data_IF_416343092438
#
_entry.id   IF_416343092438
#
_cell.length_a   1.000
_cell.length_b   1.000
_cell.length_c   1.000
_cell.angle_alpha   90.00
_cell.angle_beta   90.00
_cell.angle_gamma   90.00
#
_symmetry.space_group_name_H-M   'P 1'
#
loop_
_entity.id
_entity.type
_entity.pdbx_description
1 polymer ?
#
# COMPACT_ATOMS: atom_id res chain seq x y z
N UNK A 1 -5.03 15.06 12.85
CA UNK A 1 -5.59 14.68 12.05
C UNK A 1 -4.99 14.43 10.57
N UNK A 2 -6.17 13.27 10.05
CA UNK A 2 -5.62 13.11 8.53
C UNK A 2 -5.21 13.57 7.45
N UNK A 3 -4.70 13.82 6.93
CA UNK A 3 -4.68 14.69 5.17
C UNK A 3 -4.98 13.71 4.34
N UNK A 4 -4.88 12.34 4.05
CA UNK A 4 -5.14 11.72 2.85
C UNK A 4 -5.63 10.35 3.38
N UNK A 5 -6.58 9.89 2.21
CA UNK A 5 -7.30 8.68 2.65
C UNK A 5 -7.68 8.16 1.64
N UNK A 6 -8.03 6.85 2.05
CA UNK A 6 -7.82 5.81 0.93
C UNK A 6 -9.12 4.63 1.12
N UNK A 7 -10.71 4.73 0.41
CA UNK A 7 -11.23 4.13 0.77
C UNK A 7 -11.66 2.35 0.28
N UNK A 8 -11.67 1.18 0.58
CA UNK A 8 -11.71 0.22 -0.12
C UNK A 8 -13.50 -0.50 -0.01
N UNK A 9 -14.24 -0.27 -0.90
CA UNK A 9 -15.23 -0.34 -0.95
C UNK A 9 -15.76 -1.11 -1.93
N UNK A 10 -14.96 -2.23 -2.32
CA UNK A 10 -15.44 -3.73 -3.10
C UNK A 10 -15.96 -4.53 -2.15
N UNK A 11 -16.59 -5.92 -3.06
CA UNK A 11 -17.12 -6.47 -2.31
C UNK A 11 -16.53 -7.40 -1.72
N UNK A 12 -15.15 -8.09 -1.61
CA UNK A 12 -14.56 -8.71 -0.97
C UNK A 12 -13.79 -8.13 0.55
N UNK A 13 -13.57 -6.65 0.10
CA UNK A 13 -12.26 -6.07 0.51
C UNK A 13 -12.83 -4.39 1.30
N UNK A 14 -13.42 -4.01 2.32
CA UNK A 14 -14.20 -2.84 2.84
C UNK A 14 -13.04 -2.43 4.03
N UNK A 15 -12.67 -1.36 3.73
CA UNK A 15 -11.70 -0.82 4.99
C UNK A 15 -11.30 0.62 4.48
N UNK A 16 -10.98 1.47 5.57
CA UNK A 16 -10.53 2.88 5.70
C UNK A 16 -8.88 2.90 5.60
N UNK A 17 -8.39 3.39 4.58
CA UNK A 17 -6.64 4.05 5.75
C UNK A 17 -6.97 5.85 5.35
N UNK A 18 -6.22 5.92 6.20
CA UNK A 18 -5.91 7.60 6.80
C UNK A 18 -4.10 7.25 6.71
N UNK A 19 -3.84 8.62 6.48
CA UNK A 19 -2.28 9.46 6.00
C UNK A 19 -2.63 10.33 6.58
N UNK A 20 -1.40 10.60 7.66
CA UNK A 20 -1.24 11.70 8.69
C UNK A 20 0.45 12.22 8.61
N UNK A 21 0.63 13.33 8.86
CA UNK A 21 1.85 13.96 8.87
C UNK A 21 2.29 13.90 10.04
N UNK A 22 3.15 13.32 9.80
CA UNK A 22 3.92 13.68 11.49
C UNK A 22 5.78 14.21 11.24
N UNK A 23 6.24 15.13 11.65
CA UNK A 23 7.09 15.78 11.56
C UNK A 23 7.40 15.40 9.90
N UNK A 24 8.94 14.95 9.55
CA UNK A 24 8.60 14.45 8.37
C UNK A 24 8.36 12.81 7.91
N UNK A 25 7.24 12.37 8.91
CA UNK A 25 7.27 11.30 8.42
C UNK A 25 5.61 11.17 8.07
N UNK A 26 5.36 10.33 7.62
CA UNK A 26 3.42 9.78 7.66
C UNK A 26 3.57 8.66 8.35
N UNK A 27 2.28 8.47 9.33
CA UNK A 27 1.66 7.50 9.87
C UNK A 27 0.87 7.38 8.97
N UNK A 28 0.61 5.81 8.81
CA UNK A 28 -0.55 5.37 8.11
C UNK A 28 -1.36 4.59 9.18
N UNK A 29 -2.53 4.19 9.40
CA UNK A 29 -3.82 3.70 10.07
C UNK A 29 -4.51 2.79 8.85
N UNK A 30 -4.48 1.95 9.06
CA UNK A 30 -5.12 0.81 8.08
C UNK A 30 -6.48 -0.12 9.03
N UNK A 31 -8.24 0.47 8.58
CA UNK A 31 -8.46 -0.53 9.55
C UNK A 31 -9.59 -1.12 8.49
N UNK A 32 -9.32 -3.02 8.46
CA UNK A 32 -10.21 -3.27 7.16
C UNK A 32 -11.57 -4.05 8.37
N UNK A 33 -12.33 -4.37 7.45
CA UNK A 33 -13.75 -4.44 8.54
C UNK A 33 -14.02 -5.89 7.03
N UNK A 34 -13.59 -5.95 5.86
CA UNK A 34 -13.93 -7.04 5.16
C UNK A 34 -12.59 -7.61 4.47
N UNK A 35 -12.14 -8.75 4.67
CA UNK A 35 -11.10 -9.15 4.07
C UNK A 35 -11.07 -10.78 3.76
N UNK A 36 -10.63 -11.03 2.69
CA UNK A 36 -10.67 -12.58 2.01
C UNK A 36 -9.44 -13.24 3.49
N UNK A 37 -9.64 -14.64 3.75
CA UNK A 37 -8.95 -15.63 4.65
C UNK A 37 -7.94 -15.28 4.13
N UNK A 38 -6.68 -15.54 4.91
CA UNK A 38 -4.88 -15.51 4.55
C UNK A 38 -4.04 -14.18 4.73
N UNK A 39 -3.09 -14.31 4.60
CA UNK A 39 -2.34 -13.24 4.22
C UNK A 39 -2.45 -12.77 2.83
N UNK A 40 -2.21 -10.98 2.72
CA UNK A 40 -2.55 -10.76 1.73
C UNK A 40 -1.35 -9.41 1.75
N UNK A 41 -0.34 -9.36 0.70
CA UNK A 41 0.85 -8.26 -0.09
C UNK A 41 -0.19 -6.63 0.81
N UNK A 42 0.46 -5.81 0.53
CA UNK A 42 -0.39 -4.53 0.95
C UNK A 42 0.53 -3.47 0.92
N UNK A 43 0.52 -2.89 -0.50
CA UNK A 43 1.47 -1.80 -1.42
C UNK A 43 0.45 -0.63 -1.32
N UNK A 44 1.53 0.67 -1.27
CA UNK A 44 1.45 2.10 -2.16
C UNK A 44 1.86 1.47 -3.56
N UNK A 45 0.86 1.71 -4.19
CA UNK A 45 1.50 1.74 -5.89
C UNK A 45 1.58 3.00 -6.49
N UNK A 46 1.83 3.65 -7.43
CA UNK A 46 2.23 5.27 -8.29
C UNK A 46 1.43 5.60 -8.50
N UNK A 47 0.48 4.82 -9.28
CA UNK A 47 -0.87 5.70 -10.31
C UNK A 47 -2.25 5.52 -9.99
N UNK A 48 -3.46 6.21 -9.44
CA UNK A 48 -4.96 6.01 -9.42
C UNK A 48 -5.47 5.93 -10.30
N UNK A 49 -4.73 5.43 -11.40
CA UNK A 49 -6.04 5.04 -12.89
C UNK A 49 -6.26 3.87 -12.69
N UNK A 50 -7.52 3.55 -12.09
CA UNK A 50 -8.23 2.26 -11.63
C UNK A 50 -9.59 1.50 -13.35
N UNK A 51 -8.99 2.58 -14.27
CA UNK A 51 -9.88 1.87 -15.62
C UNK A 51 -9.47 0.48 -15.73
N UNK A 52 -9.98 0.24 -16.28
CA UNK A 52 -9.84 -1.56 -16.80
C UNK A 52 -10.21 -2.09 -15.74
N UNK A 53 -10.11 -3.67 -15.75
CA UNK A 53 -9.84 -4.77 -14.68
C UNK A 53 -8.60 -5.29 -13.75
N UNK A 54 -8.74 -5.26 -12.73
CA UNK A 54 -7.69 -6.30 -12.51
C UNK A 54 -6.64 -5.32 -11.64
N UNK A 55 -7.19 -3.37 -11.80
CA UNK A 55 -6.27 -2.71 -10.79
C UNK A 55 -4.80 -2.23 -11.43
N UNK A 56 -4.93 -3.40 -13.00
CA UNK A 56 -3.85 -2.71 -13.87
C UNK A 56 -3.22 -1.59 -13.86
N UNK A 57 -3.95 -0.09 -14.38
CA UNK A 57 -3.49 1.30 -13.99
C UNK A 57 -2.86 1.59 -13.02
N UNK A 58 -2.70 0.94 -11.63
CA UNK A 58 -2.48 1.48 -10.80
C UNK A 58 -0.34 1.07 -10.84
N UNK A 59 -0.11 0.95 -11.69
CA UNK A 59 1.16 0.22 -12.33
C UNK A 59 2.20 -0.21 -11.16
N UNK A 60 3.48 0.19 -10.60
CA UNK A 60 4.12 -0.98 -9.88
C UNK A 60 4.10 0.31 -8.84
N UNK A 61 4.91 -0.60 -7.84
CA UNK A 61 5.22 -0.10 -6.26
C UNK A 61 6.02 1.08 -6.27
N UNK A 62 5.00 2.20 -5.57
CA UNK A 62 5.56 3.27 -5.26
C UNK A 62 7.11 3.53 -4.83
N UNK A 63 7.31 4.30 -5.37
CA UNK A 63 9.30 4.62 -4.93
C UNK A 63 9.71 5.78 -5.00
N UNK A 64 9.77 6.18 -3.53
CA UNK A 64 10.92 7.81 -3.99
C UNK A 64 12.33 7.60 -4.04
N UNK A 65 12.76 7.77 -4.57
CA UNK A 65 14.29 8.06 -4.28
C UNK A 65 14.86 7.49 -6.12
N UNK A 66 16.01 6.96 -6.06
CA UNK A 66 16.48 6.42 -7.30
C UNK A 66 15.75 4.63 -8.16
N UNK A 67 15.27 4.97 -9.27
CA UNK A 67 14.48 3.78 -9.60
C UNK A 67 15.22 2.95 -10.37
N UNK A 68 15.00 1.16 -10.51
CA UNK A 68 12.99 1.65 -9.92
C UNK A 68 13.54 0.68 -8.28
N UNK A 69 14.31 0.91 -7.73
CA UNK A 69 14.05 0.81 -6.22
C UNK A 69 13.84 -1.21 -6.17
N UNK A 70 13.58 -1.44 -4.70
CA UNK A 70 13.93 -2.95 -4.91
C UNK A 70 12.68 -3.28 -3.37
N UNK A 71 12.24 -4.45 -4.47
CA UNK A 71 11.00 -5.02 -3.14
C UNK A 71 11.90 -5.42 -1.56
N UNK A 72 10.82 -5.00 -0.49
CA UNK A 72 11.29 -5.69 0.23
C UNK A 72 10.67 -5.60 1.70
N UNK A 73 10.69 -5.52 2.68
CA UNK A 73 9.55 -5.64 3.94
C UNK A 73 8.99 -4.69 4.53
N UNK A 74 8.82 -4.39 5.79
CA UNK A 74 8.19 -3.28 6.25
C UNK A 74 8.90 -2.01 6.37
N UNK A 75 7.96 -0.69 6.69
CA UNK A 75 8.54 0.20 7.08
C UNK A 75 9.32 0.06 8.59
N UNK A 76 10.49 0.69 8.25
CA UNK A 76 11.57 0.55 9.28
C UNK A 76 12.74 -0.71 8.81
N UNK A 77 12.48 -1.48 8.01
CA UNK A 77 13.62 -2.35 7.61
C UNK A 77 14.53 -2.36 7.43
N UNK A 78 15.99 -2.85 7.82
CA UNK A 78 17.63 -2.38 7.38
C UNK A 78 17.36 -2.56 5.87
N UNK A 79 16.52 -3.85 5.64
CA UNK A 79 16.57 -4.04 3.86
C UNK A 79 16.47 -3.25 2.67
N UNK A 80 16.59 -3.42 2.03
CA UNK A 80 16.38 -2.14 0.72
C UNK A 80 14.69 -2.47 0.99
N UNK A 81 13.71 -1.42 0.19
CA UNK A 81 12.22 -1.38 -0.20
C UNK A 81 12.02 -0.63 -0.93
N UNK A 82 10.89 -0.64 -1.31
CA UNK A 82 10.18 0.54 -2.05
C UNK A 82 9.51 1.14 -0.95
N UNK A 83 9.36 1.91 -1.03
CA UNK A 83 8.52 3.17 -0.38
C UNK A 83 7.11 2.43 0.34
N UNK A 84 6.50 2.43 -0.85
CA UNK A 84 5.25 1.60 -0.86
C UNK A 84 5.14 0.07 -0.43
N UNK A 85 6.27 -0.05 0.30
CA UNK A 85 5.80 -1.74 0.75
C UNK A 85 5.59 -1.65 2.17
N UNK A 86 4.57 -2.17 2.41
CA UNK A 86 3.83 -2.12 3.89
C UNK A 86 3.82 -3.99 4.33
N UNK A 87 4.16 -4.71 3.37
CA UNK A 87 3.89 -5.93 3.86
C UNK A 87 2.84 -6.99 3.65
N UNK A 88 2.14 -7.71 4.64
CA UNK A 88 0.79 -8.38 4.94
C UNK A 88 0.06 -7.97 5.56
N UNK A 89 -0.98 -8.17 5.16
CA UNK A 89 -2.39 -8.00 6.42
C UNK A 89 -3.08 -9.22 6.08
N UNK A 90 -3.38 -9.57 7.46
CA UNK A 90 -4.32 -10.63 7.69
C UNK A 90 -5.17 -10.96 8.62
N UNK A 91 -6.39 -10.74 8.06
CA UNK A 91 -7.99 -10.58 9.27
C UNK A 91 -8.42 -9.08 9.37
N UNK A 92 -9.51 -9.09 9.36
CA UNK A 92 -10.04 -7.95 9.58
C UNK A 92 -9.51 -6.93 11.09
N UNK A 93 -9.34 -6.06 11.33
CA UNK A 93 -8.46 -5.38 12.17
C UNK A 93 -8.02 -3.99 11.74
N UNK A 94 -7.26 -3.51 12.72
CA UNK A 94 -5.94 -2.05 12.74
C UNK A 94 -4.77 -2.24 12.42
N UNK A 95 -4.14 -1.78 11.33
CA UNK A 95 -2.56 -2.47 11.25
C UNK A 95 -2.23 -0.50 10.96
N UNK A 96 -0.65 -0.61 11.35
CA UNK A 96 -0.51 0.64 11.64
C UNK A 96 1.02 1.33 11.27
N UNK A 97 1.14 1.83 10.38
CA UNK A 97 3.00 2.16 9.82
C UNK A 97 3.30 3.23 9.72
N UNK A 98 4.68 3.39 10.23
CA UNK A 98 5.48 4.97 10.04
C UNK A 98 6.33 4.57 8.93
N UNK A 99 6.02 5.65 7.60
CA UNK A 99 6.85 5.85 6.74
C UNK A 99 7.95 6.90 6.88
N UNK A 100 9.42 7.19 6.58
CA UNK A 100 10.09 8.09 6.69
C UNK A 100 9.83 8.39 5.63
N UNK A 101 10.54 10.16 5.90
CA UNK A 101 11.03 10.71 4.63
C UNK A 101 9.80 11.15 3.50
N UNK A 102 8.64 11.30 3.56
CA UNK A 102 7.55 11.08 2.80
C UNK A 102 6.61 12.17 3.61
N UNK A 103 5.87 12.82 2.83
CA UNK A 103 4.63 13.87 3.34
C UNK A 103 3.28 13.11 2.47
N UNK A 104 2.08 12.96 3.26
CA UNK A 104 0.59 12.76 2.56
C UNK A 104 0.18 13.52 1.73
N UNK A 105 0.86 14.75 0.97
CA UNK A 105 0.32 15.18 -0.32
C UNK A 105 1.55 14.66 -1.55
N UNK A 106 2.30 13.69 -0.80
CA UNK A 106 3.33 12.91 -2.00
C UNK A 106 2.39 11.95 -2.45
N UNK A 107 1.62 11.43 -1.83
CA UNK A 107 1.17 10.49 -2.06
C UNK A 107 -0.58 10.44 -2.73
N UNK A 108 -1.13 12.15 -3.14
CA UNK A 108 -2.25 12.25 -3.90
C UNK A 108 -2.35 11.41 -4.97
N UNK A 109 -3.70 11.46 -5.59
CA UNK A 109 -3.38 10.33 -7.35
C UNK A 109 -2.44 9.27 -7.00
N UNK A 110 -1.85 8.69 -6.22
CA UNK A 110 -1.58 6.82 -6.22
C UNK A 110 -2.61 6.37 -5.57
N UNK A 111 -2.44 5.07 -5.14
CA UNK A 111 -2.96 4.06 -5.04
C UNK A 111 -2.95 3.07 -4.10
N UNK A 112 -3.65 2.36 -3.00
CA UNK A 112 -3.28 1.25 -2.29
C UNK A 112 -4.01 0.32 -3.30
N UNK A 113 -3.37 -0.86 -3.01
CA UNK A 113 -3.19 -2.20 -3.37
C UNK A 113 -3.26 -3.53 -2.32
N UNK A 114 -4.56 -4.18 -2.25
CA UNK A 114 -3.93 -5.95 -1.53
C UNK A 114 -4.28 -6.47 -2.89
N UNK A 115 -3.66 -7.43 -2.65
CA UNK A 115 -3.05 -8.46 -3.12
C UNK A 115 -3.24 -9.81 -3.00
N UNK A 116 -3.53 -10.89 -3.84
CA UNK A 116 -4.31 -12.68 -3.70
C UNK A 116 -3.37 -12.93 -2.59
N UNK A 117 -2.12 -13.39 -2.92
CA UNK A 117 -1.36 -13.77 -1.98
C UNK A 117 -0.25 -13.11 -1.24
N UNK A 118 0.40 -13.97 -0.14
CA UNK A 118 1.32 -13.12 1.04
C UNK A 118 2.36 -12.55 0.18
N UNK A 119 3.01 -11.81 0.70
CA UNK A 119 3.98 -10.83 0.75
C UNK A 119 5.12 -11.55 0.92
N UNK A 120 6.49 -11.87 -0.12
CA UNK A 120 7.29 -12.81 0.73
C UNK A 120 8.57 -11.67 0.96
N UNK A 121 8.35 -10.81 1.01
CA UNK A 121 9.11 -9.47 1.69
C UNK A 121 10.56 -9.54 0.85
N UNK A 122 10.35 -9.98 -0.33
CA UNK A 122 11.83 -9.73 -0.97
C UNK A 122 12.41 -10.97 -0.68
N UNK A 123 11.93 -12.12 0.35
CA UNK A 123 12.87 -13.28 0.94
C UNK A 123 12.76 -14.67 0.10
N UNK A 124 11.38 -14.69 -0.89
CA UNK A 124 11.25 -15.92 -1.26
C UNK A 124 12.18 -16.72 -2.43
N UNK A 125 12.93 -16.11 -3.02
CA UNK A 125 13.68 -16.21 -4.27
C UNK A 125 12.97 -17.13 -5.89
N UNK A 126 11.87 -15.93 -5.66
CA UNK A 126 11.01 -16.20 -6.71
C UNK A 126 11.28 -15.51 -7.60
N UNK A 127 10.61 -15.54 -8.77
CA UNK A 127 11.22 -14.57 -10.09
C UNK A 127 10.81 -13.34 -9.85
N UNK A 128 10.03 -12.91 -9.40
CA UNK A 128 9.42 -11.34 -8.72
C UNK A 128 9.34 -11.38 -7.15
N UNK A 129 10.44 -12.20 -6.07
CA UNK A 129 10.30 -11.60 -5.33
C UNK A 129 10.70 -10.48 -4.80
N UNK A 130 11.78 -9.38 -5.51
CA UNK A 130 12.82 -8.57 -5.76
C UNK A 130 11.92 -7.32 -6.55
N UNK A 131 10.49 -7.74 -6.71
CA UNK A 131 9.62 -6.89 -7.84
C UNK A 131 8.45 -6.27 -6.94
N UNK A 132 7.63 -7.60 -6.95
CA UNK A 132 6.37 -7.72 -6.00
C UNK A 132 6.57 -7.90 -5.19
N UNK A 133 6.94 -9.02 -4.47
CA UNK A 133 7.24 -9.60 -3.45
C UNK A 133 6.36 -11.27 -3.53
N UNK A 134 6.13 -11.28 -4.86
CA UNK A 134 4.94 -12.78 -5.08
C UNK A 134 3.71 -12.38 -4.65
N UNK A 135 3.42 -11.46 -4.62
CA UNK A 135 2.00 -11.60 -3.88
C UNK A 135 0.52 -11.71 -4.85
N UNK A 136 1.20 -11.80 -6.23
CA UNK A 136 -0.25 -12.32 -7.09
C UNK A 136 -1.16 -11.10 -7.20
N UNK A 137 -1.89 -11.69 -7.86
CA UNK A 137 -2.85 -10.76 -8.82
C UNK A 137 -3.46 -9.41 -7.31
N UNK A 138 -3.66 -8.47 -8.22
CA UNK A 138 -4.29 -7.32 -7.02
C UNK A 138 -6.10 -7.26 -7.10
N UNK A 139 -6.24 -7.95 -5.90
CA UNK A 139 -7.70 -7.88 -5.73
C UNK A 139 -8.40 -7.22 -5.11
N UNK A 140 -7.84 -5.79 -5.34
CA UNK A 140 -8.74 -4.64 -4.23
C UNK A 140 -7.35 -3.03 -4.68
N UNK A 141 -8.40 -2.52 -5.26
CA UNK A 141 -7.75 -1.14 -4.97
C UNK A 141 -8.30 0.26 -4.60
N UNK A 142 -7.79 1.30 -4.02
CA UNK A 142 -8.68 2.36 -3.81
C UNK A 142 -7.72 3.65 -3.90
N UNK A 143 -8.00 4.56 -4.82
CA UNK A 143 -7.11 5.89 -4.67
C UNK A 143 -6.74 6.84 -3.24
N UNK A 144 -6.07 6.85 -3.56
CA UNK A 144 -5.56 7.99 -2.23
C UNK A 144 -6.05 9.22 -2.32
N UNK A 145 -6.83 9.94 -1.88
CA UNK A 145 -6.94 11.70 -1.67
C UNK A 145 -7.38 12.21 -0.73
N UNK A 146 -7.54 13.54 -0.96
CA UNK A 146 -7.53 14.66 -0.06
C UNK A 146 -9.05 14.03 1.25
N UNK A 147 -7.85 14.53 2.14
CA UNK A 147 -9.53 14.47 3.19
C UNK A 147 -10.49 15.45 3.31
N UNK A 148 -11.96 15.33 3.66
CA UNK A 148 -12.43 16.81 3.59
C UNK A 148 -11.92 17.96 5.10
N UNK A 149 -11.25 17.10 5.78
CA UNK A 149 -10.56 17.56 7.06
C UNK A 149 -9.73 19.29 6.51
N UNK A 150 -9.07 18.90 5.26
CA UNK A 150 -8.26 19.93 4.60
C UNK A 150 -9.50 20.65 3.48
N UNK A 151 -10.60 21.08 3.58
CA UNK A 151 -11.50 21.26 3.00
C UNK A 151 -11.67 22.44 4.06
#
# INVERSE_FOLDING_TARGET
>A
MPHAVAVFNMRNVKGDVTFTNKGANVLVEAIFTKLPVGEHGFHIHMAGDLRGEGCKGACAHFHKGSRPGTHGGLPGSKRPRHTGDLGNISGTGTYKYTIRDLSAEELFGRSLIVHEDADDLGLGNEADSLTTGHSGRRIACAIIGRTMESC
#
